data_IF_302088163362
#
_entry.id   IF_302088163362
#
_cell.length_a   1.000
_cell.length_b   1.000
_cell.length_c   1.000
_cell.angle_alpha   90.00
_cell.angle_beta   90.00
_cell.angle_gamma   90.00
#
_symmetry.space_group_name_H-M   'P 1'
#
loop_
_entity.id
_entity.type
_entity.pdbx_description
1 polymer ?
#
# COMPACT_ATOMS: atom_id res chain seq x y z
N UNK A 1 31.21 44.31 -7.68
CA UNK A 1 31.67 42.71 -7.77
C UNK A 1 31.03 42.17 -6.70
N UNK A 2 30.92 42.39 -5.57
CA UNK A 2 30.35 40.90 -4.50
C UNK A 2 28.81 40.80 -4.79
N UNK A 3 28.23 41.79 -5.25
CA UNK A 3 26.62 41.64 -5.58
C UNK A 3 26.46 40.70 -6.70
N UNK A 4 27.11 40.87 -7.67
CA UNK A 4 27.39 39.80 -8.93
C UNK A 4 27.78 38.42 -8.37
N UNK A 5 28.93 38.15 -7.64
CA UNK A 5 29.11 37.28 -7.13
C UNK A 5 28.25 35.98 -6.13
N UNK A 6 27.28 37.10 -5.59
CA UNK A 6 26.25 36.26 -4.47
C UNK A 6 25.22 36.30 -5.60
N UNK A 7 24.76 36.50 -6.84
CA UNK A 7 23.55 36.41 -7.46
C UNK A 7 24.27 35.17 -8.10
N UNK A 8 25.41 34.93 -9.08
CA UNK A 8 25.92 34.07 -9.40
C UNK A 8 26.18 32.35 -8.86
N UNK A 9 26.04 32.98 -7.20
CA UNK A 9 26.32 31.39 -6.30
C UNK A 9 24.84 31.07 -5.65
N UNK A 10 23.84 32.22 -6.09
CA UNK A 10 22.49 31.89 -5.82
C UNK A 10 21.47 31.32 -7.02
N UNK A 11 22.36 31.32 -8.23
CA UNK A 11 21.50 30.78 -9.34
C UNK A 11 22.54 29.40 -9.66
N UNK A 12 23.70 29.16 -8.94
CA UNK A 12 24.31 28.05 -8.73
C UNK A 12 23.55 27.20 -8.01
N UNK A 13 22.93 27.70 -6.90
CA UNK A 13 22.49 27.01 -5.96
C UNK A 13 21.29 26.13 -6.30
N UNK A 14 20.55 27.22 -6.99
CA UNK A 14 19.34 26.82 -7.33
C UNK A 14 19.15 25.76 -8.42
N UNK A 15 20.30 25.70 -9.42
CA UNK A 15 20.04 24.91 -10.57
C UNK A 15 20.77 23.74 -9.57
N UNK A 16 22.01 23.72 -8.59
CA UNK A 16 21.89 22.49 -8.02
C UNK A 16 20.93 21.78 -6.89
N UNK A 17 19.76 22.82 -6.59
CA UNK A 17 18.71 21.82 -6.16
C UNK A 17 18.21 20.94 -6.88
N UNK A 18 18.19 19.79 -6.37
CA UNK A 18 17.40 18.52 -7.01
C UNK A 18 15.96 18.82 -6.20
N UNK A 19 14.83 18.66 -7.51
CA UNK A 19 13.52 18.70 -7.62
C UNK A 19 13.11 17.63 -6.44
N UNK A 20 12.69 17.08 -5.52
CA UNK A 20 12.53 15.77 -4.88
C UNK A 20 11.24 15.47 -4.99
N UNK A 21 10.66 14.14 -5.71
CA UNK A 21 9.38 14.23 -6.03
C UNK A 21 9.81 12.60 -5.07
N UNK A 22 8.46 12.49 -4.32
CA UNK A 22 8.25 11.53 -3.26
C UNK A 22 6.98 10.53 -3.60
N UNK A 23 6.66 11.02 -5.44
CA UNK A 23 5.89 9.84 -5.78
C UNK A 23 6.30 8.82 -6.32
N UNK A 24 6.51 8.10 -7.35
CA UNK A 24 6.47 7.05 -8.55
C UNK A 24 7.26 8.15 -9.09
N UNK A 25 8.37 8.02 -9.76
CA UNK A 25 9.14 8.81 -10.91
C UNK A 25 8.34 8.75 -12.28
N UNK A 26 8.33 9.66 -12.72
CA UNK A 26 7.67 9.59 -14.09
C UNK A 26 8.38 8.79 -15.33
N UNK A 27 7.60 8.06 -16.50
CA UNK A 27 7.99 7.27 -17.38
C UNK A 27 9.23 7.93 -18.02
N UNK A 28 10.45 7.91 -18.64
CA UNK A 28 11.23 8.28 -19.58
C UNK A 28 10.85 7.74 -21.28
N UNK A 29 9.92 7.02 -21.06
CA UNK A 29 9.54 6.27 -22.46
C UNK A 29 8.22 5.72 -22.27
N UNK A 30 7.21 5.23 -23.40
CA UNK A 30 6.08 4.39 -23.21
C UNK A 30 5.65 3.51 -22.67
N UNK A 31 6.49 2.74 -22.11
CA UNK A 31 6.84 1.49 -21.35
C UNK A 31 8.17 0.61 -20.90
N UNK A 32 8.21 0.00 -19.76
CA UNK A 32 9.50 -0.28 -19.33
C UNK A 32 9.10 -1.59 -18.61
N UNK A 33 8.56 -2.82 -19.20
CA UNK A 33 8.35 -4.11 -19.05
C UNK A 33 9.32 -4.64 -17.77
N UNK A 34 8.98 -4.72 -16.43
CA UNK A 34 9.78 -5.38 -15.84
C UNK A 34 10.32 -6.59 -15.85
N UNK A 35 11.76 -7.15 -15.68
CA UNK A 35 12.37 -8.06 -15.61
C UNK A 35 12.29 -8.82 -13.92
N UNK A 36 12.23 -9.87 -13.91
CA UNK A 36 12.83 -10.70 -12.57
C UNK A 36 13.80 -10.97 -12.34
N UNK A 37 14.63 -11.36 -13.11
CA UNK A 37 15.82 -12.00 -13.36
C UNK A 37 16.88 -11.78 -14.03
N UNK A 38 17.33 -10.96 -12.88
CA UNK A 38 19.22 -10.42 -13.50
C UNK A 38 20.55 -11.31 -12.48
N UNK A 39 20.86 -12.56 -13.02
CA UNK A 39 21.42 -13.36 -12.85
C UNK A 39 22.95 -12.83 -11.71
N UNK A 40 23.21 -11.48 -12.29
CA UNK A 40 24.08 -10.80 -12.06
C UNK A 40 24.03 -9.29 -11.60
N UNK A 41 22.62 -9.11 -10.74
CA UNK A 41 21.89 -7.53 -11.02
C UNK A 41 22.30 -6.93 -9.73
N UNK A 42 22.17 -5.45 -10.54
CA UNK A 42 22.59 -4.64 -9.75
C UNK A 42 21.34 -4.36 -9.06
N UNK A 43 20.92 -3.63 -7.72
CA UNK A 43 19.72 -3.00 -6.89
C UNK A 43 19.37 -1.96 -7.99
N UNK A 44 18.30 -1.34 -8.46
CA UNK A 44 18.36 -0.30 -8.96
C UNK A 44 16.33 0.28 -8.15
N UNK A 45 16.55 1.72 -8.51
CA UNK A 45 14.96 2.32 -8.04
C UNK A 45 14.24 1.85 -9.35
N UNK A 46 13.42 0.74 -8.34
CA UNK A 46 11.97 0.11 -9.74
C UNK A 46 12.59 -1.37 -10.13
N UNK A 47 12.32 -1.70 -11.29
CA UNK A 47 12.99 -2.68 -11.77
C UNK A 47 13.86 -2.46 -13.28
N UNK A 48 14.45 -3.37 -13.64
CA UNK A 48 14.87 -3.19 -14.90
C UNK A 48 14.19 -3.50 -16.25
N UNK A 49 14.47 -2.69 -17.39
CA UNK A 49 13.38 -3.40 -18.31
C UNK A 49 14.03 -3.85 -19.30
N UNK A 50 12.74 -5.27 -19.89
CA UNK A 50 12.83 -5.98 -21.08
C UNK A 50 12.95 -4.91 -22.32
N UNK A 51 13.91 -5.68 -23.04
CA UNK A 51 13.73 -5.16 -24.55
C UNK A 51 12.55 -5.06 -25.25
N UNK A 52 11.62 -3.73 -25.35
CA UNK A 52 11.00 -3.44 -25.78
C UNK A 52 10.20 -4.28 -26.84
N UNK A 53 11.21 -4.36 -28.12
CA UNK A 53 11.02 -5.33 -29.26
C UNK A 53 10.33 -6.82 -28.78
N UNK A 54 10.78 -7.05 -27.52
CA UNK A 54 10.03 -8.46 -26.81
C UNK A 54 9.17 -8.11 -26.23
N UNK A 55 8.25 -7.30 -25.63
CA UNK A 55 7.40 -7.20 -25.11
C UNK A 55 6.35 -7.76 -26.16
N UNK A 56 5.22 -7.58 -25.22
CA UNK A 56 3.95 -8.57 -25.61
C UNK A 56 2.37 -7.89 -24.57
N UNK A 57 1.32 -8.18 -25.15
CA UNK A 57 0.01 -7.72 -24.30
C UNK A 57 0.20 -8.84 -23.27
N UNK A 58 0.68 -10.02 -23.06
CA UNK A 58 0.35 -11.11 -21.44
C UNK A 58 1.67 -9.63 -20.47
N UNK A 59 2.31 -8.67 -21.29
CA UNK A 59 3.12 -7.93 -20.27
C UNK A 59 2.34 -7.43 -19.13
N UNK A 60 0.93 -6.69 -19.74
CA UNK A 60 0.55 -6.13 -19.42
C UNK A 60 -0.98 -6.42 -19.53
N UNK A 61 -1.05 -7.94 -19.04
CA UNK A 61 -2.32 -8.55 -18.41
C UNK A 61 -2.63 -8.89 -17.19
N UNK A 62 -3.40 -8.75 -16.27
CA UNK A 62 -3.63 -10.20 -15.14
C UNK A 62 -5.00 -10.79 -15.42
N UNK A 63 -5.52 -12.20 -15.53
CA UNK A 63 -6.66 -12.46 -15.50
C UNK A 63 -6.77 -12.87 -13.54
N UNK A 64 -7.74 -13.61 -13.40
CA UNK A 64 -8.44 -14.03 -12.64
C UNK A 64 -9.07 -13.22 -11.25
N UNK A 65 -8.86 -11.64 -11.62
CA UNK A 65 -9.73 -10.75 -10.16
C UNK A 65 -11.17 -11.11 -10.45
N UNK A 66 -11.90 -11.54 -11.22
CA UNK A 66 -13.22 -12.52 -11.05
C UNK A 66 -13.12 -13.58 -10.16
N UNK A 67 -12.04 -13.72 -9.84
CA UNK A 67 -12.13 -14.90 -8.85
C UNK A 67 -12.28 -14.77 -7.32
N UNK A 68 -13.06 -15.13 -6.32
CA UNK A 68 -13.07 -14.06 -4.91
C UNK A 68 -11.83 -15.05 -4.18
N UNK A 69 -11.01 -14.26 -3.61
CA UNK A 69 -9.80 -14.59 -2.61
C UNK A 69 -10.66 -15.75 -1.53
N UNK A 70 -9.90 -16.58 -0.84
CA UNK A 70 -10.41 -17.10 0.12
C UNK A 70 -10.55 -16.01 1.77
N UNK A 71 -11.19 -16.19 1.95
CA UNK A 71 -11.67 -15.00 3.07
C UNK A 71 -12.04 -15.78 4.18
N UNK A 72 -11.55 -17.62 4.63
CA UNK A 72 -12.06 -18.49 5.51
C UNK A 72 -10.20 -18.50 6.50
N UNK A 73 -10.16 -17.42 7.02
CA UNK A 73 -8.75 -17.04 7.77
C UNK A 73 -9.42 -15.80 9.43
N UNK A 74 -8.85 -15.54 9.72
CA UNK A 74 -8.79 -14.92 11.09
C UNK A 74 -9.42 -13.09 10.90
N UNK A 75 -9.31 -13.14 9.90
CA UNK A 75 -9.60 -11.46 9.64
C UNK A 75 -10.63 -11.49 8.83
N UNK A 76 -11.21 -12.54 8.09
CA UNK A 76 -12.17 -12.45 7.30
C UNK A 76 -12.21 -11.92 6.44
N UNK A 77 -11.21 -11.50 5.51
CA UNK A 77 -10.64 -10.71 4.32
C UNK A 77 -9.48 -11.38 3.39
N UNK A 78 -9.05 -11.08 2.24
CA UNK A 78 -8.39 -11.69 1.01
C UNK A 78 -8.09 -10.45 0.25
N UNK A 79 -7.13 -9.75 0.07
CA UNK A 79 -6.37 -9.11 -0.67
C UNK A 79 -5.96 -9.52 -1.82
N UNK A 80 -6.31 -9.60 -3.19
CA UNK A 80 -5.24 -10.07 -4.12
C UNK A 80 -4.89 -8.97 -4.98
N UNK A 81 -3.31 -9.00 -5.21
CA UNK A 81 -2.30 -7.66 -5.55
C UNK A 81 -2.63 -8.10 -7.15
N UNK A 82 -2.80 -6.62 -7.84
CA UNK A 82 -2.37 -6.47 -9.42
C UNK A 82 -1.69 -4.89 -9.36
N UNK A 83 -0.14 -5.45 -8.76
CA UNK A 83 0.86 -4.76 -8.96
C UNK A 83 1.78 -4.99 -9.84
N UNK A 84 3.32 -4.22 -9.80
CA UNK A 84 4.12 -4.46 -10.51
C UNK A 84 4.96 -5.70 -10.62
N UNK A 85 4.38 -6.64 -9.53
CA UNK A 85 5.04 -8.32 -8.90
C UNK A 85 3.76 -8.83 -10.29
N UNK A 86 2.78 -8.99 -10.19
CA UNK A 86 1.81 -9.49 -10.96
C UNK A 86 1.55 -8.90 -12.29
N UNK A 87 1.82 -8.04 -12.79
CA UNK A 87 1.75 -7.05 -14.31
C UNK A 87 2.89 -6.44 -14.39
N UNK A 88 4.34 -7.16 -14.78
CA UNK A 88 5.50 -6.21 -15.03
C UNK A 88 5.39 -4.87 -16.06
N UNK A 89 4.16 -4.81 -16.84
CA UNK A 89 4.09 -3.49 -17.94
C UNK A 89 4.02 -2.23 -16.78
N UNK A 90 3.45 -2.67 -15.44
CA UNK A 90 3.18 -1.12 -14.75
C UNK A 90 4.83 -0.76 -14.21
N UNK A 91 5.25 -1.35 -14.27
CA UNK A 91 6.86 -0.72 -14.23
C UNK A 91 7.27 0.80 -14.98
N UNK A 92 7.07 1.54 -13.77
CA UNK A 92 7.42 3.40 -14.55
C UNK A 92 5.86 3.93 -14.07
N UNK A 93 4.52 3.37 -14.18
CA UNK A 93 3.66 3.88 -14.59
C UNK A 93 2.86 4.19 -13.33
N UNK A 94 3.39 4.27 -12.18
CA UNK A 94 2.98 4.74 -10.96
C UNK A 94 1.66 4.62 -10.44
N UNK A 95 1.18 3.63 -10.99
CA UNK A 95 -0.13 2.85 -10.38
C UNK A 95 0.13 1.55 -10.26
N UNK A 96 -1.12 1.27 -9.46
CA UNK A 96 -1.50 -0.22 -9.73
C UNK A 96 -2.82 -0.83 -8.77
N UNK A 97 -3.40 -1.98 -8.70
CA UNK A 97 -4.64 -1.59 -8.58
C UNK A 97 -4.84 -3.00 -7.84
N UNK A 98 -5.91 -3.39 -6.70
CA UNK A 98 -6.07 -4.33 -5.81
C UNK A 98 -7.75 -5.12 -6.38
N UNK A 99 -7.76 -6.41 -5.63
CA UNK A 99 -9.46 -6.97 -5.13
C UNK A 99 -9.27 -6.82 -3.77
N UNK A 100 -9.91 -6.73 -3.26
CA UNK A 100 -10.68 -7.23 -1.58
C UNK A 100 -11.72 -8.01 -1.28
N UNK A 101 -12.00 -8.94 -0.81
CA UNK A 101 -13.57 -10.01 -0.83
C UNK A 101 -13.07 -10.00 0.45
N UNK A 102 -14.65 -9.85 1.19
CA UNK A 102 -14.71 -9.78 2.62
C UNK A 102 -15.93 -10.82 3.02
N UNK A 103 -15.35 -11.60 4.29
CA UNK A 103 -16.35 -12.59 4.32
C UNK A 103 -17.77 -11.76 5.68
N UNK A 104 -18.82 -12.31 5.10
CA UNK A 104 -19.85 -11.77 6.27
C UNK A 104 -19.50 -11.54 7.87
N UNK A 105 -20.50 -10.74 8.07
CA UNK A 105 -20.69 -10.43 9.61
C UNK A 105 -18.81 -10.10 10.13
N UNK A 106 -18.10 -9.42 9.48
CA UNK A 106 -17.35 -8.83 9.97
C UNK A 106 -15.77 -8.69 9.62
N UNK A 107 -16.03 -9.43 8.20
CA UNK A 107 -14.64 -9.66 7.51
C UNK A 107 -13.95 -8.08 7.57
N UNK A 108 -12.66 -8.18 7.86
CA UNK A 108 -11.88 -6.88 8.29
C UNK A 108 -10.56 -7.38 7.37
N UNK A 109 -10.41 -5.88 6.61
CA UNK A 109 -8.73 -5.79 6.03
C UNK A 109 -8.32 -4.81 7.70
N UNK A 110 -7.24 -5.26 8.13
CA UNK A 110 -7.25 -4.31 9.53
C UNK A 110 -6.73 -3.29 9.58
N UNK A 111 -6.51 -2.45 10.31
CA UNK A 111 -5.52 -1.00 10.37
C UNK A 111 -4.63 -1.05 9.80
N UNK A 112 -3.79 -0.84 8.93
CA UNK A 112 -2.81 -0.46 7.68
C UNK A 112 -2.64 0.94 7.35
N UNK A 113 -1.61 0.96 6.37
CA UNK A 113 -1.21 1.98 6.18
C UNK A 113 -0.12 1.43 4.40
N UNK A 114 -0.45 2.93 3.02
CA UNK A 114 0.57 2.48 2.37
C UNK A 114 1.57 3.58 2.58
N UNK A 115 2.79 2.93 2.72
CA UNK A 115 3.70 3.93 2.82
C UNK A 115 4.57 5.07 1.40
N UNK A 116 3.71 4.86 0.14
CA UNK A 116 4.18 5.06 -1.10
C UNK A 116 3.09 5.41 -2.08
N UNK A 117 1.96 5.48 -1.35
CA UNK A 117 0.80 5.56 -2.43
C UNK A 117 -0.58 5.90 -1.72
N UNK A 118 -1.18 7.18 -2.13
CA UNK A 118 -2.82 7.05 -1.76
C UNK A 118 -3.51 6.10 -2.75
N UNK A 119 -4.71 5.64 -2.06
CA UNK A 119 -5.59 4.56 -2.26
C UNK A 119 -6.78 5.32 -2.57
N UNK A 120 -7.93 5.12 -3.66
CA UNK A 120 -9.05 4.69 -4.30
C UNK A 120 -9.87 3.66 -4.06
N UNK A 121 -10.74 3.64 -3.12
CA UNK A 121 -11.42 2.22 -2.91
C UNK A 121 -13.06 2.59 -3.56
N UNK A 122 -13.39 1.96 -4.31
CA UNK A 122 -14.78 1.67 -5.23
C UNK A 122 -15.12 -0.05 -4.39
N UNK A 123 -16.31 0.42 -4.21
CA UNK A 123 -17.13 -1.33 -3.65
C UNK A 123 -18.31 -1.42 -4.56
N UNK A 124 -17.80 -2.62 -5.20
CA UNK A 124 -18.93 -3.13 -6.17
C UNK A 124 -19.98 -4.24 -5.54
N UNK A 125 -19.62 -4.46 -4.42
CA UNK A 125 -20.97 -5.77 -3.78
C UNK A 125 -20.79 -5.63 -1.75
N UNK A 126 -21.91 -5.94 -1.73
CA UNK A 126 -21.89 -5.64 -0.37
C UNK A 126 -22.25 -4.40 0.46
N UNK A 127 -22.15 -3.85 1.38
CA UNK A 127 -21.86 -3.38 2.75
C UNK A 127 -20.31 -3.25 3.58
N UNK A 128 -19.42 -1.62 3.57
CA UNK A 128 -18.45 -1.62 3.85
C UNK A 128 -18.33 -0.65 4.88
N UNK A 129 -17.89 -0.69 6.44
CA UNK A 129 -17.18 0.63 6.96
C UNK A 129 -15.91 0.87 6.99
N UNK A 130 -15.67 1.70 6.33
CA UNK A 130 -14.75 2.31 6.05
C UNK A 130 -13.88 3.52 6.96
N UNK A 131 -12.78 3.91 7.02
CA UNK A 131 -11.93 4.99 7.42
C UNK A 131 -10.39 5.11 7.44
N UNK A 132 -10.04 5.92 8.40
CA UNK A 132 -8.63 6.62 8.04
C UNK A 132 -8.31 7.77 9.03
N UNK A 133 -7.70 7.64 10.08
CA UNK A 133 -7.53 8.64 11.34
C UNK A 133 -6.03 9.22 10.60
N UNK A 134 -6.20 10.91 11.26
CA UNK A 134 -5.56 11.90 10.62
C UNK A 134 -4.05 11.44 11.76
N UNK A 135 -3.36 12.35 11.48
CA UNK A 135 -1.73 12.59 12.00
C UNK A 135 -1.92 13.28 13.57
N UNK A 136 -0.87 13.55 14.68
CA UNK A 136 -1.19 13.83 15.49
C UNK A 136 -1.29 15.57 15.32
N UNK A 137 -1.88 16.11 16.27
CA UNK A 137 -2.44 15.90 18.07
C UNK A 137 -3.86 15.27 17.73
N UNK A 138 -4.52 15.49 16.66
CA UNK A 138 -5.69 15.19 16.33
C UNK A 138 -6.43 14.03 16.50
N UNK A 139 -5.69 13.16 16.04
CA UNK A 139 -5.90 11.16 15.76
C UNK A 139 -7.47 11.22 15.37
N UNK A 140 -7.72 12.25 14.18
CA UNK A 140 -9.23 12.68 13.99
C UNK A 140 -9.65 11.24 12.97
N UNK A 141 -10.68 10.62 13.05
CA UNK A 141 -11.36 9.43 12.31
C UNK A 141 -12.40 9.82 11.14
N UNK A 142 -11.86 10.16 10.23
CA UNK A 142 -12.64 10.06 8.86
C UNK A 142 -13.39 8.70 8.52
N UNK A 143 -14.38 8.73 8.42
CA UNK A 143 -15.55 7.38 8.22
C UNK A 143 -16.87 7.26 7.75
N UNK A 144 -17.13 6.24 6.70
CA UNK A 144 -18.11 6.24 6.24
C UNK A 144 -18.37 4.96 5.81
N UNK A 145 -20.12 4.45 5.65
CA UNK A 145 -20.39 3.22 5.30
C UNK A 145 -21.10 3.38 4.03
N UNK A 146 -20.15 2.64 2.89
CA UNK A 146 -20.28 2.75 1.77
C UNK A 146 -20.85 1.18 1.02
N UNK A 147 -21.44 1.54 -0.16
CA UNK A 147 -22.71 0.75 -0.55
C UNK A 147 -21.94 0.70 -2.36
N UNK A 148 -22.85 -0.74 -2.70
CA UNK A 148 -21.89 -0.48 -4.22
C UNK A 148 -22.11 0.53 -4.99
N UNK A 149 -21.11 0.75 -5.57
CA UNK A 149 -20.70 2.26 -6.74
C UNK A 149 -20.27 3.52 -5.35
N UNK A 150 -20.32 3.42 -4.36
CA UNK A 150 -19.82 4.69 -3.73
C UNK A 150 -17.82 4.42 -3.66
N UNK A 151 -17.93 5.09 -3.70
CA UNK A 151 -15.99 5.73 -3.39
C UNK A 151 -15.49 6.38 -2.28
N UNK A 152 -14.48 6.37 -1.88
CA UNK A 152 -13.89 6.38 -0.82
C UNK A 152 -11.95 6.31 -0.79
N UNK A 153 -11.27 7.74 -0.68
CA UNK A 153 -9.98 8.11 -0.62
C UNK A 153 -9.17 7.93 0.75
N UNK A 154 -7.97 7.25 0.85
CA UNK A 154 -7.25 6.93 1.67
C UNK A 154 -5.84 7.52 1.17
N UNK A 155 -5.36 8.93 2.10
CA UNK A 155 -4.10 9.65 1.65
C UNK A 155 -2.90 9.00 2.26
N UNK A 156 -2.41 8.86 1.04
CA UNK A 156 -0.70 8.23 1.53
C UNK A 156 -0.15 8.10 3.21
N UNK A 157 0.30 7.32 3.15
CA UNK A 157 0.80 7.11 4.75
C UNK A 157 -0.29 6.91 5.95
N UNK A 158 -1.66 7.35 5.47
CA UNK A 158 -2.41 7.17 6.88
C UNK A 158 -3.03 6.13 7.18
N UNK A 159 -2.86 5.86 8.31
CA UNK A 159 -3.80 4.24 9.28
C UNK A 159 -4.91 4.34 8.71
N UNK A 160 -5.52 3.55 8.02
CA UNK A 160 -6.60 3.12 7.42
C UNK A 160 -7.54 1.44 7.66
N UNK A 161 -8.72 1.71 7.44
CA UNK A 161 -9.38 0.12 7.38
C UNK A 161 -10.77 -0.07 6.71
N UNK A 162 -11.21 -1.50 6.44
CA UNK A 162 -12.44 -1.53 6.01
C UNK A 162 -12.76 -2.78 6.56
N UNK A 163 -14.30 -3.01 7.08
CA UNK A 163 -14.73 -3.54 8.26
C UNK A 163 -16.33 -4.52 7.20
N UNK A 164 -16.46 -5.02 6.78
CA UNK A 164 -18.19 -5.48 6.40
C UNK A 164 -18.88 -5.68 7.34
N UNK A 165 -19.86 -4.83 7.78
CA UNK A 165 -20.75 -4.71 8.32
C UNK A 165 -22.17 -5.43 7.82
N UNK A 166 -22.26 -5.66 6.49
CA UNK A 166 -23.19 -6.62 6.15
C UNK A 166 -23.55 -7.83 6.65
N UNK A 167 -24.60 -8.49 6.31
CA UNK A 167 -25.06 -10.12 5.95
C UNK A 167 -24.24 -10.64 4.93
N UNK A 168 -23.94 -9.85 3.80
CA UNK A 168 -23.25 -10.89 2.98
C UNK A 168 -22.33 -10.37 2.80
N UNK A 169 -21.66 -11.48 2.16
CA UNK A 169 -19.81 -11.18 1.05
C UNK A 169 -19.84 -9.98 1.04
N UNK A 170 -18.68 -8.76 1.24
CA UNK A 170 -18.84 -7.60 0.09
C UNK A 170 -17.73 -7.94 -0.78
N UNK A 171 -17.15 -6.76 -1.58
CA UNK A 171 -16.09 -7.14 -3.12
C UNK A 171 -15.91 -5.55 -2.89
N UNK A 172 -14.92 -5.21 -2.78
CA UNK A 172 -14.11 -3.86 -3.08
C UNK A 172 -13.13 -3.67 -4.16
N UNK A 173 -12.38 -3.07 -4.96
CA UNK A 173 -11.43 -3.02 -5.81
C UNK A 173 -10.62 -1.77 -5.48
N UNK A 174 -9.27 -1.32 -5.71
CA UNK A 174 -8.94 -0.27 -5.48
C UNK A 174 -7.73 0.22 -5.82
N UNK A 175 -7.34 1.11 -6.58
CA UNK A 175 -6.21 1.71 -7.04
C UNK A 175 -5.65 2.44 -6.46
N UNK A 176 -4.34 2.40 -6.37
CA UNK A 176 -3.30 3.09 -5.83
C UNK A 176 -2.28 3.67 -6.69
N UNK A 177 -1.70 5.13 -5.77
CA UNK A 177 -0.75 5.91 -7.06
C UNK A 177 0.62 5.37 -6.83
N UNK A 178 1.02 4.20 -6.92
CA UNK A 178 2.16 3.59 -7.05
C UNK A 178 2.29 2.26 -7.67
N UNK A 179 3.33 2.13 -8.75
CA UNK A 179 3.15 0.37 -8.81
C UNK A 179 3.51 0.06 -7.71
N UNK A 180 4.28 0.05 -6.81
CA UNK A 180 4.49 -0.72 -5.67
C UNK A 180 4.19 0.03 -4.51
N UNK A 181 2.63 0.11 -3.85
CA UNK A 181 2.69 1.22 -2.71
C UNK A 181 3.01 0.76 -1.70
N UNK A 182 3.41 -0.90 -1.43
CA UNK A 182 3.42 -0.99 -0.03
C UNK A 182 2.59 -1.63 1.13
N UNK A 183 2.83 -2.28 1.53
CA UNK A 183 1.51 -2.28 3.11
C UNK A 183 2.37 -2.74 4.58
N UNK A 184 1.77 -1.89 5.47
CA UNK A 184 2.45 -2.16 6.64
C UNK A 184 0.87 -2.21 7.78
N UNK A 185 0.71 -3.93 7.80
CA UNK A 185 -0.66 -4.10 8.67
C UNK A 185 -0.15 -4.10 10.05
N UNK A 186 -0.52 -2.99 10.80
CA UNK A 186 -0.08 -2.23 11.84
C UNK A 186 0.12 -3.31 13.19
N UNK A 187 -0.62 -4.26 13.34
CA UNK A 187 -0.76 -5.37 13.84
C UNK A 187 0.51 -6.49 13.82
N UNK A 188 0.21 -6.58 12.48
CA UNK A 188 1.33 -7.25 12.49
C UNK A 188 2.96 -7.04 12.28
N UNK A 189 2.82 -5.68 11.81
CA UNK A 189 4.45 -5.13 12.25
C UNK A 189 5.01 -4.67 13.59
N UNK A 190 3.99 -4.39 14.32
CA UNK A 190 3.79 -3.85 15.59
C UNK A 190 4.23 -5.15 16.92
N UNK A 191 3.33 -6.25 16.59
CA UNK A 191 3.34 -7.23 17.50
C UNK A 191 3.88 -8.43 17.21
N UNK A 192 3.64 -8.67 15.49
CA UNK A 192 4.36 -10.11 14.50
C UNK A 192 5.72 -9.41 13.79
N UNK A 193 6.35 -8.81 13.78
CA UNK A 193 7.41 -8.46 13.56
C UNK A 193 8.64 -9.76 14.20
N UNK A 194 9.43 -10.04 12.64
CA UNK A 194 10.55 -10.59 13.02
C UNK A 194 12.05 -10.01 12.79
N UNK A 195 13.05 -9.98 13.95
CA UNK A 195 12.68 -9.88 15.21
C UNK A 195 11.77 -8.91 15.79
N UNK A 196 10.99 -9.99 16.69
CA UNK A 196 10.32 -9.34 17.67
C UNK A 196 10.65 -7.74 18.08
N UNK A 197 10.03 -6.90 18.02
CA UNK A 197 10.05 -5.63 19.13
C UNK A 197 10.51 -5.85 20.51
N UNK A 198 10.90 -5.29 21.26
CA UNK A 198 11.40 -5.04 22.60
C UNK A 198 10.32 -4.69 22.85
N UNK A 199 9.63 -6.08 24.44
CA UNK A 199 8.39 -5.42 24.91
C UNK A 199 8.37 -4.30 25.89
N UNK A 200 9.63 -4.06 26.40
CA UNK A 200 9.62 -3.30 27.47
C UNK A 200 9.33 -2.06 26.46
N UNK A 201 9.79 -1.93 24.95
CA UNK A 201 9.24 -0.41 23.97
C UNK A 201 8.11 -0.36 24.47
N UNK A 202 7.23 -1.97 23.72
CA UNK A 202 5.74 -1.76 23.34
C UNK A 202 4.67 -1.40 24.84
N UNK A 203 5.62 -2.41 25.74
CA UNK A 203 4.50 -2.24 27.33
C UNK A 203 4.47 -0.26 27.93
N UNK A 204 5.69 0.29 27.02
CA UNK A 204 5.75 1.14 27.35
C UNK A 204 4.82 2.48 26.60
N UNK A 205 4.62 2.04 25.02
CA UNK A 205 4.53 2.54 24.38
C UNK A 205 2.74 2.46 24.09
N UNK A 206 1.48 1.19 24.67
CA UNK A 206 0.96 0.92 24.40
C UNK A 206 0.13 0.58 25.77
N UNK A 207 0.81 1.44 27.00
CA UNK A 207 0.53 1.17 28.18
C UNK A 207 -0.02 -0.15 28.79
N UNK A 208 0.75 -1.06 28.33
CA UNK A 208 0.34 -2.29 29.08
C UNK A 208 1.13 -3.03 29.75
N UNK A 209 0.95 -4.08 30.31
CA UNK A 209 1.81 -5.35 31.18
C UNK A 209 2.37 -6.08 30.02
N UNK A 210 3.52 -6.27 30.30
CA UNK A 210 4.44 -6.71 29.42
C UNK A 210 4.43 -7.80 29.38
N UNK A 211 3.48 -8.77 30.14
CA UNK A 211 3.03 -10.45 29.90
C UNK A 211 1.92 -9.79 29.17
N UNK A 212 0.95 -8.97 28.55
CA UNK A 212 0.37 -8.44 28.12
C UNK A 212 0.44 -8.51 26.33
N UNK A 213 1.57 -7.63 26.51
CA UNK A 213 2.54 -7.65 25.16
C UNK A 213 3.33 -9.04 25.00
N UNK A 214 4.04 -9.93 25.42
CA UNK A 214 4.50 -10.90 25.04
C UNK A 214 3.42 -11.91 24.68
N UNK A 215 2.04 -11.90 25.23
CA UNK A 215 1.08 -12.53 25.29
C UNK A 215 0.45 -12.36 23.27
N UNK A 216 0.05 -11.22 23.16
CA UNK A 216 0.12 -10.44 21.73
C UNK A 216 1.22 -10.53 20.98
N UNK A 217 2.41 -10.72 21.26
CA UNK A 217 3.63 -11.37 20.41
C UNK A 217 3.89 -12.68 20.20
N UNK A 218 3.04 -13.41 20.57
CA UNK A 218 2.80 -15.17 20.49
C UNK A 218 1.40 -15.41 19.84
N UNK A 219 0.69 -14.34 19.23
CA UNK A 219 -0.30 -14.41 18.91
C UNK A 219 -0.31 -14.87 17.05
N UNK A 220 -0.74 -15.52 16.74
CA UNK A 220 -0.26 -15.90 15.22
C UNK A 220 -1.01 -14.38 14.16
N UNK A 221 0.01 -13.49 13.33
CA UNK A 221 -0.96 -12.22 12.93
C UNK A 221 -1.11 -12.82 11.63
N UNK A 222 -2.14 -12.75 10.95
CA UNK A 222 -2.55 -13.22 9.46
C UNK A 222 -2.15 -12.13 8.69
N UNK A 223 -1.95 -13.00 7.73
CA UNK A 223 -1.32 -11.47 6.32
C UNK A 223 -2.52 -12.41 5.27
N UNK A 224 -3.17 -10.89 4.97
CA UNK A 224 -4.15 -11.00 3.68
C UNK A 224 -4.01 -10.32 2.78
N UNK A 225 -2.87 -10.27 2.24
CA UNK A 225 -2.10 -9.45 1.45
C UNK A 225 -1.40 -10.21 0.24
#
# INVERSE_FOLDING_TARGET
MKGVQFLVAFVLLALASKLVSASDPGPLQDFCVAINDTKDGVFVNGKFCKDPKLATAKDFFLPGLNIPGNTSNQVGSMVTPANVQQIPGLNTLGISLVRIDYAPYGGLNPPHTHPRATEILVVVEGTLSVGFVTSNTDNRLFTKVLYPGDVFVFPEGMIHFQFNIGSTNAVAFAALSSQNPGVITIANAVFGSDPAINPDVLAKAFQLDQNIVKQLQSRFWWDNN
#
